data_IF_338118875788
#
_entry.id   IF_338118875788
#
_cell.length_a   1.000
_cell.length_b   1.000
_cell.length_c   1.000
_cell.angle_alpha   90.00
_cell.angle_beta   90.00
_cell.angle_gamma   90.00
#
_symmetry.space_group_name_H-M   'P 1'
#
loop_
_entity.id
_entity.type
_entity.pdbx_description
1 polymer ?
#
# COMPACT_ATOMS: atom_id res chain seq x y z
N UNK A 1 28.98 22.66 -22.87
CA UNK A 1 27.52 22.36 -22.97
C UNK A 1 26.77 23.84 -24.11
N UNK A 2 26.27 23.58 -24.85
CA UNK A 2 25.63 24.42 -25.78
C UNK A 2 24.80 25.40 -25.14
N UNK A 3 24.31 26.30 -25.38
CA UNK A 3 23.07 27.25 -24.11
C UNK A 3 21.64 26.62 -24.98
N UNK A 4 20.64 26.23 -24.41
CA UNK A 4 19.10 25.36 -24.91
C UNK A 4 19.04 26.85 -25.89
N UNK A 5 18.57 25.72 -27.20
CA UNK A 5 18.08 27.07 -28.12
C UNK A 5 16.56 27.40 -27.97
N UNK A 6 16.25 28.95 -27.66
CA UNK A 6 14.69 29.58 -27.26
C UNK A 6 13.73 29.44 -28.43
N UNK A 7 12.97 28.63 -28.24
CA UNK A 7 11.93 28.95 -29.44
C UNK A 7 10.74 29.76 -28.95
N UNK A 8 10.20 30.89 -29.48
CA UNK A 8 9.00 31.22 -28.72
C UNK A 8 7.46 30.07 -29.23
N UNK A 9 6.37 30.45 -28.37
CA UNK A 9 5.27 29.37 -28.36
C UNK A 9 5.01 29.15 -30.14
N UNK A 10 4.61 30.44 -30.77
CA UNK A 10 4.21 30.73 -31.37
C UNK A 10 4.66 30.03 -32.98
N UNK A 11 6.16 29.97 -33.05
CA UNK A 11 7.20 29.01 -33.62
C UNK A 11 6.76 27.58 -33.57
N UNK A 12 6.91 27.57 -32.55
CA UNK A 12 6.99 26.01 -32.27
C UNK A 12 5.97 25.29 -32.56
N UNK A 13 4.49 26.27 -32.15
CA UNK A 13 3.23 25.42 -33.17
C UNK A 13 3.28 25.47 -34.61
N UNK A 14 3.72 26.74 -34.97
CA UNK A 14 3.49 26.94 -36.28
C UNK A 14 4.67 25.87 -37.15
N UNK A 15 5.15 25.13 -36.99
CA UNK A 15 6.45 24.19 -36.96
C UNK A 15 5.84 22.51 -36.59
N UNK A 16 5.12 22.76 -35.54
CA UNK A 16 4.47 21.14 -35.43
C UNK A 16 3.19 21.18 -36.48
N UNK A 17 2.30 22.02 -36.89
CA UNK A 17 1.23 22.40 -37.59
C UNK A 17 1.88 21.94 -39.09
N UNK A 18 3.49 22.57 -39.39
CA UNK A 18 3.93 22.05 -40.68
C UNK A 18 4.57 19.81 -40.53
N UNK A 19 3.82 19.36 -39.53
CA UNK A 19 4.78 18.31 -39.23
C UNK A 19 5.72 17.88 -38.41
N UNK A 20 6.44 18.60 -38.08
CA UNK A 20 7.35 18.84 -37.13
C UNK A 20 7.21 17.89 -35.83
N UNK A 21 7.76 17.29 -35.54
CA UNK A 21 7.53 16.98 -34.11
C UNK A 21 8.92 16.64 -33.01
N UNK A 22 10.35 17.13 -33.41
CA UNK A 22 11.72 17.02 -32.65
C UNK A 22 11.84 18.17 -32.25
N UNK A 23 11.80 18.67 -31.09
CA UNK A 23 11.67 20.00 -30.65
C UNK A 23 12.48 19.66 -28.81
N UNK A 24 13.80 18.67 -29.17
CA UNK A 24 14.22 18.36 -27.84
C UNK A 24 14.98 19.55 -27.56
N UNK A 25 15.38 19.27 -26.22
CA UNK A 25 16.73 20.13 -25.68
C UNK A 25 16.38 21.51 -25.72
N UNK A 26 15.27 22.00 -26.07
CA UNK A 26 14.61 23.26 -25.89
C UNK A 26 14.38 24.31 -24.46
N UNK A 27 14.31 25.66 -24.78
CA UNK A 27 14.09 26.48 -23.40
C UNK A 27 12.42 26.84 -23.81
N UNK A 28 11.82 26.38 -22.62
CA UNK A 28 10.48 27.01 -22.86
C UNK A 28 9.46 27.75 -21.50
N UNK A 29 10.56 27.94 -20.74
CA UNK A 29 10.29 28.41 -19.64
C UNK A 29 9.20 29.34 -19.70
N UNK A 30 8.09 29.03 -18.81
CA UNK A 30 6.81 30.20 -18.51
C UNK A 30 6.26 29.45 -19.86
N UNK A 31 6.50 29.15 -21.05
CA UNK A 31 5.33 28.71 -22.28
C UNK A 31 3.92 28.69 -21.69
N UNK A 32 3.23 29.13 -22.76
CA UNK A 32 2.02 29.19 -21.98
C UNK A 32 1.25 27.98 -23.36
N UNK A 33 0.97 26.72 -22.97
CA UNK A 33 0.75 26.20 -24.26
C UNK A 33 -0.93 25.41 -23.73
N UNK A 34 -1.96 25.87 -23.04
CA UNK A 34 -3.31 25.73 -22.20
C UNK A 34 -4.17 25.51 -23.77
N UNK A 35 -4.66 24.06 -23.71
CA UNK A 35 -5.60 23.55 -24.47
C UNK A 35 -4.94 23.03 -25.88
N UNK A 36 -3.34 23.21 -25.85
CA UNK A 36 -3.06 23.05 -27.25
C UNK A 36 -3.15 21.54 -27.37
N UNK A 37 -3.19 21.21 -28.77
CA UNK A 37 -2.69 19.86 -28.99
C UNK A 37 -1.59 19.58 -29.35
N UNK A 38 -0.32 18.65 -28.73
CA UNK A 38 0.66 18.70 -29.14
C UNK A 38 1.27 16.70 -28.93
N UNK A 39 0.07 16.07 -29.37
CA UNK A 39 0.22 14.60 -29.16
C UNK A 39 1.29 14.63 -30.22
N UNK A 40 2.18 13.04 -29.44
CA UNK A 40 3.64 12.41 -30.22
C UNK A 40 4.36 13.49 -30.50
N UNK A 41 4.96 14.83 -30.14
CA UNK A 41 6.19 15.76 -29.61
C UNK A 41 6.80 15.21 -28.94
N UNK A 42 8.33 15.53 -29.51
CA UNK A 42 9.46 15.23 -28.46
C UNK A 42 9.62 16.70 -28.21
N UNK A 43 9.80 16.62 -26.93
CA UNK A 43 9.98 17.46 -25.74
C UNK A 43 11.55 16.96 -25.12
N UNK A 44 11.77 16.19 -25.12
CA UNK A 44 12.99 15.28 -24.49
C UNK A 44 13.93 16.45 -23.75
N UNK A 45 14.73 16.46 -22.58
CA UNK A 45 15.41 17.65 -22.47
C UNK A 45 15.22 18.50 -22.27
N UNK A 46 13.71 19.02 -23.06
CA UNK A 46 13.59 20.31 -22.79
C UNK A 46 13.34 20.99 -21.11
N UNK A 47 13.66 22.21 -21.38
CA UNK A 47 13.32 23.06 -19.68
C UNK A 47 11.57 24.06 -20.06
N UNK A 48 10.83 23.28 -19.67
CA UNK A 48 9.51 23.51 -19.53
C UNK A 48 8.94 24.03 -17.90
N UNK A 49 10.17 24.03 -17.40
CA UNK A 49 9.75 24.83 -15.98
C UNK A 49 9.05 25.96 -15.93
N UNK A 50 7.81 26.47 -14.76
CA UNK A 50 6.98 27.63 -14.71
C UNK A 50 6.01 27.21 -16.25
N UNK A 51 6.16 26.58 -17.08
CA UNK A 51 5.21 26.55 -17.75
C UNK A 51 3.64 26.23 -17.59
N UNK A 52 2.63 26.72 -18.49
CA UNK A 52 1.25 26.47 -18.25
C UNK A 52 0.40 26.03 -19.42
N UNK A 53 0.16 24.55 -18.90
CA UNK A 53 -0.06 23.20 -19.82
C UNK A 53 -1.16 22.59 -19.76
N UNK A 54 -2.37 23.78 -19.20
CA UNK A 54 -3.92 23.50 -18.60
C UNK A 54 -4.35 22.59 -20.08
N UNK A 55 -5.27 21.47 -19.38
CA UNK A 55 -6.08 20.84 -20.56
C UNK A 55 -5.22 20.59 -22.08
N UNK A 56 -3.79 20.32 -21.98
CA UNK A 56 -2.91 20.13 -23.11
C UNK A 56 -3.30 18.87 -23.36
N UNK A 57 -3.20 18.67 -24.73
CA UNK A 57 -2.62 16.93 -24.81
C UNK A 57 -1.62 16.82 -25.52
N UNK A 58 -1.14 16.07 -24.77
CA UNK A 58 0.30 15.32 -24.81
C UNK A 58 0.42 13.60 -25.17
N UNK A 59 -0.73 13.47 -25.76
CA UNK A 59 -0.58 11.91 -26.08
C UNK A 59 0.28 11.36 -26.59
N UNK A 60 1.19 9.80 -25.97
CA UNK A 60 2.27 9.79 -26.81
C UNK A 60 3.55 10.51 -26.82
N UNK A 61 3.52 12.20 -26.17
CA UNK A 61 4.41 12.90 -26.21
C UNK A 61 6.04 12.16 -25.64
N UNK A 62 7.27 12.44 -26.14
CA UNK A 62 8.43 12.20 -25.42
C UNK A 62 9.01 13.39 -24.77
N UNK A 63 8.83 13.63 -22.99
CA UNK A 63 9.09 14.34 -22.44
C UNK A 63 10.06 13.77 -21.20
N UNK A 64 11.03 12.56 -21.20
CA UNK A 64 11.86 12.17 -21.12
C UNK A 64 12.90 13.41 -21.04
N UNK A 65 13.36 13.27 -19.28
CA UNK A 65 14.82 14.09 -19.26
C UNK A 65 14.47 15.66 -18.75
N UNK A 66 13.11 15.93 -19.56
CA UNK A 66 12.70 17.29 -19.42
C UNK A 66 12.35 17.69 -17.84
N UNK A 67 12.67 19.02 -17.60
CA UNK A 67 12.83 20.05 -16.18
C UNK A 67 10.81 20.49 -16.54
N UNK A 68 10.19 20.12 -15.35
CA UNK A 68 9.16 20.44 -15.69
C UNK A 68 8.48 21.05 -14.04
N UNK A 69 9.71 21.22 -13.20
CA UNK A 69 9.15 21.79 -11.91
C UNK A 69 8.35 23.49 -12.22
N UNK A 70 7.63 23.23 -11.52
CA UNK A 70 6.67 24.60 -10.79
C UNK A 70 5.45 24.30 -12.13
N UNK A 71 5.45 23.81 -13.16
CA UNK A 71 4.94 23.62 -14.62
C UNK A 71 3.46 22.87 -13.63
N UNK A 72 1.95 23.31 -14.57
CA UNK A 72 0.72 23.70 -14.56
C UNK A 72 0.59 22.67 -15.48
N UNK A 73 0.47 21.30 -14.83
CA UNK A 73 -0.41 20.46 -16.14
C UNK A 73 -1.83 19.77 -15.42
N UNK A 74 -2.27 20.81 -15.02
CA UNK A 74 -3.97 20.28 -14.58
C UNK A 74 -4.75 19.70 -15.80
N UNK A 75 -5.14 18.78 -15.56
CA UNK A 75 -6.16 18.19 -16.61
C UNK A 75 -5.72 17.77 -17.57
N UNK A 76 -4.12 18.01 -18.04
CA UNK A 76 -3.86 17.48 -19.21
C UNK A 76 -3.43 15.79 -19.09
N UNK A 77 -3.74 15.62 -20.91
CA UNK A 77 -3.89 14.10 -21.48
C UNK A 77 -2.35 13.78 -21.48
N UNK A 78 -1.90 13.06 -20.84
CA UNK A 78 -0.49 12.39 -21.26
C UNK A 78 -0.61 10.75 -21.37
N UNK A 79 -1.79 10.26 -21.87
CA UNK A 79 -1.89 8.98 -21.96
C UNK A 79 -1.01 8.78 -22.83
N UNK A 80 0.21 7.35 -22.62
CA UNK A 80 1.09 7.12 -23.20
C UNK A 80 2.52 7.63 -23.18
N UNK A 81 2.70 8.54 -22.63
CA UNK A 81 3.60 9.48 -22.68
C UNK A 81 4.50 9.25 -21.98
N UNK A 82 6.06 9.43 -22.20
CA UNK A 82 7.22 8.92 -21.77
C UNK A 82 7.84 10.45 -20.98
N UNK A 83 7.91 10.11 -19.78
CA UNK A 83 8.27 10.81 -18.59
C UNK A 83 9.29 10.65 -18.06
N UNK A 84 9.88 9.82 -18.64
CA UNK A 84 11.63 8.62 -17.85
C UNK A 84 12.49 10.00 -17.18
N UNK A 85 12.69 10.01 -15.63
CA UNK A 85 13.82 10.81 -15.74
C UNK A 85 13.21 12.04 -15.58
N UNK A 86 12.24 12.14 -15.78
CA UNK A 86 12.04 14.05 -15.82
C UNK A 86 11.79 14.67 -14.31
N UNK A 87 12.15 15.99 -14.37
CA UNK A 87 12.31 16.31 -12.82
C UNK A 87 11.09 16.97 -12.62
N UNK A 88 10.02 16.92 -11.89
CA UNK A 88 9.00 17.21 -11.65
C UNK A 88 8.02 18.13 -10.01
N UNK A 89 9.33 18.60 -9.84
CA UNK A 89 9.36 19.59 -8.10
C UNK A 89 7.93 20.14 -8.38
N UNK A 90 7.16 20.39 -7.49
CA UNK A 90 6.38 21.09 -7.07
C UNK A 90 5.44 21.12 -8.71
N UNK A 91 5.45 20.53 -9.78
CA UNK A 91 4.53 20.60 -10.41
C UNK A 91 3.19 20.12 -9.92
N UNK A 92 2.05 20.74 -10.92
CA UNK A 92 0.44 20.40 -10.73
C UNK A 92 -0.04 19.47 -11.68
N UNK A 93 -0.26 18.51 -11.24
CA UNK A 93 -0.73 17.28 -12.02
C UNK A 93 -2.56 16.90 -11.97
N UNK A 94 -3.17 17.77 -11.08
CA UNK A 94 -4.46 17.65 -10.46
C UNK A 94 -5.43 17.29 -11.59
N UNK A 95 -6.05 16.37 -11.24
CA UNK A 95 -7.07 15.64 -12.60
C UNK A 95 -6.18 15.12 -13.25
N UNK A 96 -5.17 15.30 -13.72
CA UNK A 96 -4.30 14.78 -15.23
C UNK A 96 -4.58 13.64 -15.52
N UNK A 97 -4.88 12.87 -16.95
CA UNK A 97 -4.71 11.57 -17.36
C UNK A 97 -3.46 11.34 -17.56
N UNK A 98 -2.74 10.10 -17.17
CA UNK A 98 -1.16 9.49 -17.23
C UNK A 98 -1.26 8.12 -17.45
N UNK A 99 -2.34 7.50 -17.74
CA UNK A 99 -2.69 6.12 -18.14
C UNK A 99 -1.64 5.78 -19.02
N UNK A 100 -1.18 4.59 -18.32
CA UNK A 100 0.21 3.98 -19.33
C UNK A 100 1.38 4.81 -19.54
N UNK A 101 1.31 6.22 -19.01
CA UNK A 101 2.65 6.86 -19.06
C UNK A 101 4.16 5.96 -18.59
N UNK A 102 4.97 6.57 -18.64
CA UNK A 102 6.17 5.59 -18.15
C UNK A 102 6.85 7.63 -17.38
N UNK A 103 6.74 7.19 -16.12
CA UNK A 103 7.54 8.06 -15.31
C UNK A 103 8.84 7.71 -14.75
N UNK A 104 9.08 6.39 -15.03
CA UNK A 104 10.35 5.69 -14.45
C UNK A 104 12.16 6.63 -14.16
N UNK A 105 12.04 6.51 -12.71
CA UNK A 105 12.88 7.25 -11.93
C UNK A 105 12.61 8.94 -12.46
N UNK A 106 11.72 9.28 -12.73
CA UNK A 106 11.26 10.64 -12.41
C UNK A 106 11.33 11.64 -10.83
N UNK A 107 11.50 12.39 -10.65
CA UNK A 107 11.88 13.19 -9.50
C UNK A 107 10.12 14.12 -8.78
N UNK A 108 9.38 13.53 -8.08
CA UNK A 108 8.00 13.94 -8.16
C UNK A 108 7.99 14.45 -6.87
N UNK A 109 8.80 15.61 -6.30
CA UNK A 109 8.76 16.11 -4.87
C UNK A 109 7.76 16.92 -4.57
N UNK A 110 7.30 17.00 -3.37
CA UNK A 110 6.05 17.91 -3.72
C UNK A 110 5.13 18.32 -4.20
N UNK A 111 5.20 17.01 -5.17
CA UNK A 111 3.64 16.89 -6.77
C UNK A 111 2.68 16.72 -6.09
N UNK A 112 1.82 17.96 -7.00
CA UNK A 112 0.02 17.82 -6.41
C UNK A 112 -0.66 16.53 -7.70
N UNK A 113 -0.83 15.42 -6.99
CA UNK A 113 -0.99 14.04 -7.87
C UNK A 113 -2.56 14.26 -7.70
N UNK A 114 -3.62 14.76 -7.16
CA UNK A 114 -4.74 14.91 -6.56
C UNK A 114 -6.02 14.68 -7.42
N UNK A 115 -6.59 13.23 -7.96
CA UNK A 115 -7.24 12.45 -8.79
C UNK A 115 -6.86 12.29 -10.03
N UNK A 116 -5.15 12.42 -10.04
CA UNK A 116 -4.44 11.69 -11.13
C UNK A 116 -4.96 10.63 -11.56
N UNK A 117 -4.93 9.93 -13.08
CA UNK A 117 -5.13 8.79 -13.45
C UNK A 117 -4.01 8.24 -13.71
N UNK A 118 -3.04 7.37 -13.30
CA UNK A 118 -2.32 6.64 -13.59
C UNK A 118 -2.30 5.00 -13.49
N UNK A 119 -3.75 4.68 -14.28
CA UNK A 119 -3.60 3.91 -14.56
C UNK A 119 -2.72 2.73 -15.17
N UNK A 120 -2.22 1.83 -15.15
CA UNK A 120 -1.03 1.12 -15.98
C UNK A 120 0.10 1.67 -16.07
N UNK A 121 0.28 3.14 -15.23
CA UNK A 121 1.43 3.87 -15.39
C UNK A 121 2.92 3.17 -14.69
N UNK A 122 4.01 3.30 -15.05
CA UNK A 122 5.71 2.55 -15.12
C UNK A 122 6.01 4.09 -14.08
N UNK A 123 6.04 3.90 -12.53
CA UNK A 123 7.18 4.57 -11.70
C UNK A 123 7.68 3.78 -10.95
N UNK A 124 8.58 3.01 -11.77
CA UNK A 124 9.81 2.14 -11.31
C UNK A 124 10.65 3.37 -10.70
N UNK A 125 10.63 3.43 -9.18
CA UNK A 125 11.63 3.88 -8.87
C UNK A 125 11.92 5.69 -8.80
N UNK A 126 10.52 5.61 -8.52
CA UNK A 126 10.16 7.22 -8.18
C UNK A 126 10.20 7.44 -7.13
N UNK A 127 10.83 8.82 -6.80
CA UNK A 127 10.57 9.68 -5.66
C UNK A 127 9.96 10.69 -5.57
N UNK A 128 8.58 10.07 -4.68
CA UNK A 128 7.79 11.04 -4.26
C UNK A 128 8.44 11.45 -2.61
N UNK A 129 8.87 12.06 -2.67
CA UNK A 129 9.35 12.99 -0.99
C UNK A 129 8.50 13.90 -0.91
N UNK A 130 8.24 14.47 0.85
CA UNK A 130 7.93 15.42 1.33
C UNK A 130 6.51 15.65 1.02
N UNK A 131 5.91 14.83 1.16
CA UNK A 131 3.95 14.70 1.71
C UNK A 131 3.52 14.73 0.22
N UNK A 132 3.92 14.48 -0.72
CA UNK A 132 3.35 14.54 -2.20
C UNK A 132 1.77 14.55 -1.90
N UNK A 133 0.83 14.58 -2.78
CA UNK A 133 -0.50 14.56 -2.69
C UNK A 133 -1.19 13.67 -3.98
N UNK A 134 -1.75 13.03 -3.79
CA UNK A 134 -1.83 11.57 -4.16
C UNK A 134 -3.62 10.93 -3.67
N UNK A 135 -3.99 12.19 -2.82
CA UNK A 135 -5.93 12.13 -2.80
C UNK A 135 -6.83 11.63 -3.75
N UNK A 136 -7.40 10.28 -3.61
CA UNK A 136 -8.21 9.77 -4.74
C UNK A 136 -7.22 9.69 -5.74
N UNK A 137 -6.41 9.35 -5.99
CA UNK A 137 -5.39 9.02 -7.38
C UNK A 137 -5.63 7.21 -7.54
N UNK A 138 -5.74 7.69 -9.33
CA UNK A 138 -6.47 6.08 -9.43
C UNK A 138 -4.85 5.36 -10.37
N UNK A 139 -4.33 4.59 -9.69
CA UNK A 139 -3.18 3.84 -9.97
C UNK A 139 -3.63 2.03 -9.70
N UNK A 140 -4.60 1.70 -10.62
CA UNK A 140 -4.84 0.55 -10.79
C UNK A 140 -4.07 -0.42 -12.13
N UNK A 141 -3.51 -1.40 -11.48
CA UNK A 141 -2.62 -1.88 -12.13
C UNK A 141 -1.22 -1.38 -12.68
N UNK A 142 -0.81 -0.32 -11.69
CA UNK A 142 0.30 0.81 -12.16
C UNK A 142 1.67 -0.01 -11.63
N UNK A 143 2.65 0.19 -11.92
CA UNK A 143 3.92 -0.55 -11.44
C UNK A 143 4.65 0.44 -10.43
N UNK A 144 5.10 0.50 -9.32
CA UNK A 144 5.76 1.09 -8.22
C UNK A 144 7.00 1.09 -7.68
N UNK A 145 7.36 -0.35 -8.65
CA UNK A 145 8.56 -1.10 -7.61
C UNK A 145 9.41 -0.24 -7.33
N UNK A 146 10.39 -0.09 -5.92
CA UNK A 146 11.22 0.50 -5.44
C UNK A 146 11.09 2.29 -5.60
N UNK A 147 9.59 2.43 -5.30
CA UNK A 147 9.50 4.20 -5.11
C UNK A 147 9.40 4.16 -3.63
N UNK A 148 9.46 5.52 -3.62
CA UNK A 148 9.61 6.47 -2.14
C UNK A 148 8.36 6.92 -2.15
N UNK A 149 7.60 6.71 -1.28
CA UNK A 149 6.44 7.60 -1.13
C UNK A 149 6.17 7.86 0.25
N UNK A 150 7.41 7.77 0.92
CA UNK A 150 7.50 7.83 2.47
C UNK A 150 6.40 9.49 2.77
N UNK A 151 5.40 9.15 3.68
CA UNK A 151 4.60 10.66 4.25
C UNK A 151 3.87 10.75 3.10
N UNK A 152 3.63 10.41 1.95
CA UNK A 152 2.34 10.61 0.84
C UNK A 152 0.93 10.81 1.58
N UNK A 153 0.35 11.62 1.02
CA UNK A 153 -1.54 11.44 1.37
C UNK A 153 -2.28 11.12 -0.02
N UNK A 154 -2.61 9.70 0.48
CA UNK A 154 -3.13 8.92 -0.31
C UNK A 154 -4.59 8.67 0.04
N UNK A 155 -5.33 9.25 0.96
CA UNK A 155 -6.13 9.02 1.26
C UNK A 155 -7.66 8.99 -0.10
N UNK A 156 -8.39 7.59 0.38
CA UNK A 156 -9.14 7.44 -0.79
C UNK A 156 -8.51 6.81 -2.05
N UNK A 157 -6.92 6.63 -2.24
CA UNK A 157 -6.28 6.41 -3.57
C UNK A 157 -7.09 5.06 -3.70
N UNK A 158 -7.18 4.50 -5.05
CA UNK A 158 -6.94 3.03 -5.92
C UNK A 158 -5.65 2.57 -6.38
N UNK A 159 -5.26 1.88 -5.56
CA UNK A 159 -3.54 1.23 -6.36
C UNK A 159 -4.11 -0.55 -6.49
N UNK A 160 -5.24 -0.88 -6.72
CA UNK A 160 -5.86 -2.36 -6.74
C UNK A 160 -5.41 -2.99 -8.06
N UNK A 161 -4.94 -3.85 -7.93
CA UNK A 161 -3.56 -4.80 -9.20
C UNK A 161 -2.26 -4.07 -9.44
N UNK A 162 -2.11 -3.39 -8.50
CA UNK A 162 -0.69 -2.77 -8.64
C UNK A 162 0.27 -3.55 -8.09
N UNK A 163 1.61 -3.18 -8.77
CA UNK A 163 2.72 -3.92 -8.02
C UNK A 163 3.51 -2.87 -7.61
N UNK A 164 3.97 -3.16 -6.11
CA UNK A 164 4.03 -2.10 -4.87
C UNK A 164 5.82 -3.14 -4.45
N UNK A 165 6.00 -3.90 -4.92
CA UNK A 165 7.09 -4.74 -4.33
C UNK A 165 8.48 -3.83 -3.96
N UNK A 166 8.77 -3.88 -2.77
CA UNK A 166 9.95 -2.94 -2.36
C UNK A 166 9.72 -1.32 -2.34
N UNK A 167 8.50 -0.88 -1.80
CA UNK A 167 7.77 0.04 -2.09
C UNK A 167 8.37 0.72 -0.58
N UNK A 168 8.96 2.11 -0.26
CA UNK A 168 8.50 2.78 1.21
C UNK A 168 7.40 3.62 0.78
N UNK A 169 6.37 3.07 1.83
CA UNK A 169 5.15 3.76 2.40
C UNK A 169 5.14 4.48 3.68
N UNK A 170 6.67 4.19 4.21
CA UNK A 170 6.77 4.66 5.96
C UNK A 170 5.88 6.05 6.02
N UNK A 171 4.69 5.96 7.16
CA UNK A 171 4.38 7.01 7.20
C UNK A 171 3.67 7.66 6.70
N UNK A 172 2.83 6.76 5.25
CA UNK A 172 2.27 7.25 4.30
C UNK A 172 0.88 7.05 5.05
N UNK A 173 -0.28 8.50 4.40
CA UNK A 173 -1.36 8.35 5.05
C UNK A 173 -2.39 7.78 4.11
N UNK A 174 -2.52 6.25 3.77
CA UNK A 174 -3.94 5.52 3.15
C UNK A 174 -5.16 5.23 3.49
N UNK A 175 -5.52 5.85 4.17
CA UNK A 175 -7.09 6.19 4.78
C UNK A 175 -7.98 5.77 3.89
N UNK A 176 -8.63 4.58 4.26
CA UNK A 176 -9.85 4.48 2.59
C UNK A 176 -9.57 4.11 1.49
N UNK A 177 -7.94 3.89 1.61
CA UNK A 177 -7.54 3.45 0.19
C UNK A 177 -7.67 2.34 -0.15
N UNK A 178 -8.11 1.71 -1.09
CA UNK A 178 -7.85 0.32 -2.50
C UNK A 178 -6.99 -0.36 -2.95
N UNK A 179 -6.76 -1.10 -1.79
CA UNK A 179 -5.00 -2.19 -2.73
C UNK A 179 -5.65 -3.88 -2.51
N UNK A 180 -6.63 -3.64 -3.42
CA UNK A 180 -7.36 -5.24 -3.91
C UNK A 180 -6.30 -5.91 -4.34
N UNK A 181 -5.99 -7.08 -4.43
CA UNK A 181 -4.88 -7.81 -5.10
C UNK A 181 -3.45 -7.07 -5.67
N UNK A 182 -3.25 -6.09 -4.49
CA UNK A 182 -1.72 -5.43 -4.71
C UNK A 182 -0.89 -6.92 -4.34
N UNK A 183 0.50 -6.63 -5.52
CA UNK A 183 1.78 -7.06 -4.62
C UNK A 183 2.74 -6.33 -3.98
N UNK A 184 2.81 -6.59 -2.83
CA UNK A 184 3.47 -5.57 -2.05
C UNK A 184 4.43 -6.28 -1.14
N UNK A 185 5.00 -7.36 -2.03
CA UNK A 185 6.00 -7.91 -1.13
C UNK A 185 7.55 -6.93 -0.50
N UNK A 186 8.59 -7.49 0.45
CA UNK A 186 9.17 -6.49 0.93
C UNK A 186 8.97 -5.15 1.37
N UNK A 187 7.73 -4.55 0.77
CA UNK A 187 7.50 -3.46 1.26
C UNK A 187 7.29 -3.03 2.72
N UNK A 188 7.41 -1.29 3.02
CA UNK A 188 8.17 -0.42 4.16
C UNK A 188 6.76 0.33 4.21
N UNK A 189 6.03 -0.12 5.22
CA UNK A 189 4.60 0.07 5.69
C UNK A 189 4.68 1.19 6.87
N UNK A 190 6.30 0.95 7.69
CA UNK A 190 6.06 1.23 9.04
C UNK A 190 5.10 2.75 9.48
N UNK A 191 4.64 3.08 10.54
CA UNK A 191 4.01 4.09 10.85
C UNK A 191 2.95 4.36 9.77
N UNK A 192 2.54 3.39 8.99
CA UNK A 192 1.70 4.34 7.67
C UNK A 192 -0.03 3.93 8.43
N UNK A 193 -0.27 5.24 8.08
CA UNK A 193 -2.07 4.83 8.34
C UNK A 193 -2.81 4.37 7.18
N UNK A 194 -3.70 3.02 7.88
CA UNK A 194 -4.02 2.46 7.20
C UNK A 194 -5.57 2.23 7.02
N UNK A 195 -6.27 3.30 8.25
CA UNK A 195 -7.51 2.74 8.63
C UNK A 195 -8.69 2.95 7.78
N UNK A 196 -9.21 1.55 7.75
CA UNK A 196 -10.59 1.24 6.86
C UNK A 196 -9.68 1.07 5.22
N UNK A 197 -8.53 1.29 5.04
CA UNK A 197 -8.27 0.67 3.97
C UNK A 197 -8.45 -0.89 2.97
N UNK A 198 -8.38 -1.27 2.04
CA UNK A 198 -9.28 -2.43 1.88
C UNK A 198 -7.76 -3.52 0.86
N UNK A 199 -7.32 -4.12 1.72
CA UNK A 199 -6.00 -5.03 1.38
C UNK A 199 -6.68 -6.28 1.36
N UNK A 200 -7.83 -6.70 0.74
CA UNK A 200 -7.90 -8.09 0.22
C UNK A 200 -7.54 -8.77 -0.70
N UNK A 201 -6.92 -10.12 -0.36
CA UNK A 201 -6.35 -10.56 -1.49
C UNK A 201 -4.81 -10.10 -1.59
N UNK A 202 -4.68 -9.47 -1.40
CA UNK A 202 -3.22 -8.85 -1.85
C UNK A 202 -1.61 -9.91 -0.99
N UNK A 203 -1.18 -9.40 -1.80
CA UNK A 203 -0.14 -10.71 -1.71
C UNK A 203 1.25 -9.65 -1.02
N UNK A 204 0.88 -9.53 0.49
CA UNK A 204 2.19 -8.71 1.15
C UNK A 204 3.09 -9.40 2.14
N UNK A 205 4.09 -10.85 1.36
CA UNK A 205 4.64 -11.24 2.55
C UNK A 205 5.50 -10.47 2.67
N UNK A 206 6.44 -10.66 4.08
CA UNK A 206 7.78 -10.25 4.24
C UNK A 206 7.88 -8.49 4.21
N UNK A 207 6.93 -7.82 4.61
CA UNK A 207 6.50 -6.38 4.81
C UNK A 207 6.71 -6.09 5.87
N UNK A 208 6.86 -4.82 6.10
CA UNK A 208 6.98 -4.18 7.38
C UNK A 208 5.81 -3.20 7.89
N UNK A 209 4.69 -3.60 8.77
CA UNK A 209 3.81 -3.12 9.45
C UNK A 209 3.76 -2.49 10.49
N UNK A 210 5.28 -2.51 10.94
CA UNK A 210 5.96 -2.11 12.19
C UNK A 210 4.83 -0.79 13.25
N UNK A 211 4.29 -0.87 13.89
CA UNK A 211 3.28 0.39 14.15
C UNK A 211 2.67 0.81 13.33
N UNK A 212 2.16 0.31 12.34
CA UNK A 212 1.03 0.98 11.39
C UNK A 212 -0.29 0.99 11.90
N UNK A 213 -1.29 1.69 11.49
CA UNK A 213 -2.69 1.58 11.97
C UNK A 213 -3.56 0.94 10.81
N UNK A 214 -3.86 0.24 10.76
CA UNK A 214 -4.48 -1.00 10.36
C UNK A 214 -6.19 -1.09 11.33
N UNK A 215 -6.77 -0.18 11.90
CA UNK A 215 -8.08 -0.43 12.89
C UNK A 215 -9.47 -0.39 11.57
N UNK A 216 -9.90 -1.15 11.87
CA UNK A 216 -10.92 -1.84 10.51
C UNK A 216 -10.46 -1.90 9.13
N UNK A 217 -9.26 -2.14 9.09
CA UNK A 217 -8.99 -2.71 7.67
C UNK A 217 -9.57 -3.83 7.03
N UNK A 218 -9.39 -4.08 5.86
CA UNK A 218 -9.57 -5.05 5.34
C UNK A 218 -8.73 -6.19 5.08
N UNK A 219 -8.15 -7.21 5.24
CA UNK A 219 -7.26 -8.35 4.77
C UNK A 219 -7.67 -9.76 4.73
N UNK A 220 -9.52 -9.79 4.23
CA UNK A 220 -9.66 -10.86 3.97
C UNK A 220 -8.85 -11.72 3.02
N UNK A 221 -8.33 -12.81 2.72
CA UNK A 221 -7.85 -13.66 2.15
C UNK A 221 -5.91 -13.08 1.60
N UNK A 222 -5.68 -11.78 2.50
CA UNK A 222 -4.50 -11.71 2.31
C UNK A 222 -3.17 -12.59 2.83
N UNK A 223 -2.52 -12.44 1.93
CA UNK A 223 -1.66 -13.08 2.19
C UNK A 223 0.10 -12.36 2.94
N UNK A 224 0.12 -12.66 4.07
CA UNK A 224 0.37 -11.67 5.38
C UNK A 224 2.03 -12.49 5.69
N UNK A 225 2.10 -14.00 5.14
CA UNK A 225 3.63 -14.39 5.76
C UNK A 225 4.85 -13.67 5.57
N UNK A 226 5.44 -14.03 7.30
CA UNK A 226 6.59 -13.50 7.37
C UNK A 226 6.59 -12.55 7.73
N UNK A 227 5.15 -11.22 7.55
CA UNK A 227 5.13 -9.84 7.63
C UNK A 227 5.53 -9.30 9.52
N UNK A 228 6.12 -8.59 9.18
CA UNK A 228 6.24 -7.67 10.85
C UNK A 228 4.95 -6.87 10.78
N UNK A 229 4.18 -6.95 11.89
CA UNK A 229 3.24 -6.43 12.49
C UNK A 229 3.21 -5.86 13.92
N UNK A 230 4.94 -5.97 14.50
CA UNK A 230 5.21 -5.62 15.73
C UNK A 230 4.33 -4.38 16.14
N UNK A 231 3.64 -4.27 17.12
CA UNK A 231 3.07 -3.21 17.69
C UNK A 231 2.19 -2.71 16.63
N UNK A 232 1.45 -3.14 15.79
CA UNK A 232 0.65 -2.42 14.91
C UNK A 232 -0.61 -2.21 15.59
N UNK A 233 -1.54 -1.74 15.21
CA UNK A 233 -3.35 -1.46 15.88
C UNK A 233 -3.95 -2.47 14.26
N UNK A 234 -4.59 -3.51 14.65
CA UNK A 234 -5.22 -3.90 13.84
C UNK A 234 -7.01 -4.25 14.67
N UNK A 235 -7.19 -3.15 15.98
CA UNK A 235 -8.64 -3.10 16.24
C UNK A 235 -9.73 -3.02 15.27
N UNK A 236 -10.73 -4.20 14.90
CA UNK A 236 -11.63 -4.18 14.58
C UNK A 236 -11.45 -4.99 12.73
N UNK A 237 -10.21 -4.87 12.82
CA UNK A 237 -9.69 -5.06 11.22
C UNK A 237 -10.37 -6.74 10.83
N UNK A 238 -10.66 -7.19 9.40
CA UNK A 238 -11.52 -8.29 9.04
C UNK A 238 -9.87 -8.68 8.37
N UNK A 239 -9.83 -10.20 8.70
CA UNK A 239 -8.40 -11.17 8.79
C UNK A 239 -8.93 -12.11 8.34
N UNK A 240 -10.75 -12.80 7.86
CA UNK A 240 -10.44 -13.87 7.61
C UNK A 240 -9.90 -14.78 6.31
N UNK A 241 -9.41 -15.69 6.99
CA UNK A 241 -8.65 -16.58 6.17
C UNK A 241 -7.58 -16.17 5.18
N UNK A 242 -7.21 -15.01 5.75
CA UNK A 242 -6.00 -14.26 5.49
C UNK A 242 -4.58 -15.51 6.02
N UNK A 243 -3.38 -15.87 5.32
CA UNK A 243 -2.54 -16.29 5.94
C UNK A 243 -1.04 -14.94 6.74
N UNK A 244 -1.15 -15.95 7.66
CA UNK A 244 0.18 -14.55 8.52
C UNK A 244 1.08 -15.92 9.47
N UNK A 245 1.11 -16.88 8.45
CA UNK A 245 2.48 -17.82 8.62
C UNK A 245 3.55 -17.54 9.35
N UNK A 246 4.42 -18.02 10.14
CA UNK A 246 5.46 -17.38 10.56
C UNK A 246 5.33 -15.63 10.72
N UNK A 247 4.39 -15.06 10.82
CA UNK A 247 4.48 -13.30 11.20
C UNK A 247 5.04 -13.02 12.36
N UNK A 248 5.47 -12.06 12.53
CA UNK A 248 5.62 -11.02 14.21
C UNK A 248 4.37 -10.15 14.01
N UNK A 249 3.80 -10.88 15.16
CA UNK A 249 2.46 -10.05 15.64
C UNK A 249 3.06 -9.98 17.35
N UNK A 250 4.30 -9.40 17.47
CA UNK A 250 4.18 -9.11 19.19
C UNK A 250 4.30 -7.69 19.36
N UNK A 251 3.30 -7.72 21.08
CA UNK A 251 2.42 -6.93 21.17
C UNK A 251 1.44 -6.04 20.75
N UNK A 252 1.05 -6.81 19.17
CA UNK A 252 -0.24 -5.60 18.42
C UNK A 252 -1.41 -5.94 18.98
N UNK A 253 -2.29 -5.15 19.07
CA UNK A 253 -3.36 -4.88 19.15
C UNK A 253 -4.56 -5.64 17.78
N UNK A 254 -4.98 -6.69 18.39
CA UNK A 254 -6.19 -7.34 17.57
C UNK A 254 -7.79 -7.45 18.38
N UNK A 255 -8.07 -6.36 19.14
CA UNK A 255 -8.99 -6.25 19.56
C UNK A 255 -10.64 -6.15 18.89
N UNK A 256 -11.44 -7.51 19.05
CA UNK A 256 -12.20 -7.32 17.82
C UNK A 256 -12.65 -7.12 17.06
N UNK A 257 -10.87 -8.24 16.40
CA UNK A 257 -10.57 -8.73 15.34
C UNK A 257 -11.34 -9.94 14.50
N UNK A 258 -11.57 -9.94 13.32
CA UNK A 258 -11.87 -10.74 12.75
C UNK A 258 -11.14 -11.55 12.48
N UNK A 259 -10.48 -12.99 12.72
CA UNK A 259 -9.21 -13.68 12.45
C UNK A 259 -10.49 -15.43 12.02
N UNK A 260 -11.25 -15.39 11.64
CA UNK A 260 -11.88 -16.65 11.07
C UNK A 260 -11.38 -17.70 10.35
N UNK A 261 -11.05 -18.79 10.08
CA UNK A 261 -10.21 -19.12 9.01
C UNK A 261 -8.91 -18.93 9.11
N UNK A 262 -7.79 -17.89 9.40
CA UNK A 262 -7.12 -17.49 9.20
C UNK A 262 -5.93 -18.37 9.75
N UNK A 263 -4.91 -18.42 9.18
CA UNK A 263 -3.39 -19.30 9.12
C UNK A 263 -2.50 -18.57 10.08
N UNK A 264 -2.45 -18.71 11.41
CA UNK A 264 -1.41 -18.08 12.64
C UNK A 264 -0.88 -18.57 12.75
N UNK A 265 -0.11 -20.35 11.83
CA UNK A 265 0.86 -21.42 12.44
C UNK A 265 2.18 -20.59 12.21
N UNK A 266 3.08 -20.76 13.67
CA UNK A 266 4.46 -20.56 13.56
C UNK A 266 4.18 -18.83 13.99
N UNK A 267 2.82 -18.28 14.05
CA UNK A 267 3.42 -16.69 14.47
C UNK A 267 3.82 -16.27 15.53
N UNK A 268 4.20 -15.14 16.12
CA UNK A 268 4.49 -14.96 16.58
C UNK A 268 3.31 -13.75 17.80
N UNK A 269 2.81 -14.40 18.49
CA UNK A 269 1.82 -13.22 19.37
C UNK A 269 2.02 -12.86 20.62
N UNK A 270 3.45 -13.18 20.75
CA UNK A 270 3.68 -12.98 22.58
C UNK A 270 2.89 -11.31 22.95
N UNK A 271 2.75 -11.85 24.03
CA UNK A 271 1.85 -10.36 24.34
C UNK A 271 0.78 -9.30 23.59
N UNK A 272 0.45 -10.00 22.43
CA UNK A 272 -1.05 -9.32 22.17
C UNK A 272 -1.81 -9.29 22.42
N UNK A 273 -2.79 -8.06 22.07
CA UNK A 273 -4.06 -7.94 22.71
C UNK A 273 -4.58 -8.54 21.83
N UNK A 274 -5.59 -9.87 21.88
CA UNK A 274 -6.90 -10.94 21.23
C UNK A 274 -7.99 -10.46 22.07
N UNK A 275 -8.57 -9.39 23.08
CA UNK A 275 -9.76 -9.44 23.33
C UNK A 275 -11.31 -8.90 22.77
N UNK A 276 -11.68 -9.99 22.73
CA UNK A 276 -13.19 -10.00 22.18
C UNK A 276 -12.96 -10.44 20.48
N UNK A 277 -11.80 -11.10 20.17
CA UNK A 277 -11.09 -11.33 18.58
C UNK A 277 -12.13 -12.93 18.26
N UNK A 278 -12.02 -12.60 17.12
CA UNK A 278 -13.21 -13.99 16.36
C UNK A 278 -12.05 -14.90 15.94
N UNK A 279 -11.54 -16.14 16.24
CA UNK A 279 -10.23 -16.83 15.64
C UNK A 279 -11.15 -17.78 15.83
N UNK A 280 -12.56 -18.17 15.41
CA UNK A 280 -13.16 -19.80 14.76
C UNK A 280 -12.69 -20.35 13.63
N UNK A 281 -12.27 -21.10 13.79
CA UNK A 281 -11.43 -22.44 13.29
C UNK A 281 -10.14 -21.89 12.70
N UNK A 282 -9.69 -21.03 13.26
CA UNK A 282 -8.44 -20.88 12.86
C UNK A 282 -6.85 -21.35 12.88
N UNK A 283 -6.03 -21.63 12.49
CA UNK A 283 -5.12 -22.40 12.87
C UNK A 283 -3.99 -21.91 13.10
N UNK A 284 -3.70 -22.13 14.37
CA UNK A 284 -2.22 -21.67 15.40
C UNK A 284 -1.33 -23.11 15.71
N UNK A 285 -1.15 -24.08 15.11
CA UNK A 285 -0.42 -24.62 14.75
C UNK A 285 1.37 -24.28 15.12
N UNK A 286 1.97 -24.43 16.48
CA UNK A 286 3.03 -24.10 17.03
C UNK A 286 3.11 -22.45 17.30
N UNK A 287 1.95 -21.87 17.13
CA UNK A 287 2.01 -20.15 17.38
C UNK A 287 2.37 -19.98 18.98
N UNK A 288 2.88 -18.80 19.02
CA UNK A 288 3.38 -18.29 20.28
C UNK A 288 2.49 -17.62 20.73
N UNK A 289 1.79 -17.45 21.68
CA UNK A 289 0.68 -16.92 22.39
C UNK A 289 0.81 -16.73 23.84
N UNK A 290 2.41 -16.84 24.45
CA UNK A 290 2.52 -16.49 25.20
C UNK A 290 1.85 -14.74 26.30
N UNK A 291 1.55 -14.88 27.53
CA UNK A 291 1.68 -13.74 28.04
C UNK A 291 0.43 -12.91 26.94
N UNK A 292 -0.12 -13.56 25.69
CA UNK A 292 -1.11 -12.88 25.11
C UNK A 292 -3.17 -12.74 26.07
N UNK A 293 -3.35 -11.52 25.72
CA UNK A 293 -4.71 -11.49 26.18
C UNK A 293 -5.79 -11.85 25.24
N UNK A 294 -6.37 -13.23 25.49
CA UNK A 294 -7.62 -13.68 24.76
C UNK A 294 -8.95 -14.01 25.96
N UNK A 295 -8.69 -12.37 26.34
CA UNK A 295 -10.42 -12.61 27.20
C UNK A 295 -11.48 -12.42 26.20
N UNK A 296 -12.42 -13.09 26.35
CA UNK A 296 -14.01 -13.20 25.70
C UNK A 296 -13.80 -13.24 23.75
N UNK A 297 -12.20 -13.97 24.02
CA UNK A 297 -12.20 -14.56 22.52
C UNK A 297 -12.96 -15.65 21.76
N UNK A 298 -13.10 -15.48 20.53
CA UNK A 298 -14.05 -16.71 20.52
C UNK A 298 -12.68 -18.13 19.40
N UNK A 299 -12.45 -19.40 20.10
CA UNK A 299 -11.63 -19.96 19.66
C UNK A 299 -12.46 -21.32 19.33
N UNK A 300 -13.62 -20.89 18.98
CA UNK A 300 -14.22 -22.44 18.53
C UNK A 300 -13.62 -22.87 17.51
N UNK A 301 -13.35 -24.61 17.93
CA UNK A 301 -13.06 -25.58 16.24
C UNK A 301 -11.81 -24.88 16.29
N UNK A 302 -10.83 -24.07 16.80
CA UNK A 302 -9.39 -23.54 16.37
C UNK A 302 -8.19 -24.77 16.73
N UNK A 303 -7.52 -24.92 15.38
CA UNK A 303 -6.19 -25.60 15.88
C UNK A 303 -5.07 -25.52 16.52
N UNK A 304 -5.06 -25.86 18.10
CA UNK A 304 -3.85 -25.05 18.49
C UNK A 304 -2.90 -26.13 19.15
N UNK A 305 -2.68 -26.84 17.83
CA UNK A 305 -1.46 -27.79 18.00
C UNK A 305 -0.40 -27.55 18.05
N UNK A 306 0.56 -28.11 19.50
CA UNK A 306 1.80 -27.54 20.24
C UNK A 306 1.42 -25.88 20.26
N UNK A 307 0.85 -25.32 20.55
CA UNK A 307 0.20 -24.04 20.64
C UNK A 307 1.23 -23.19 21.92
N UNK A 308 1.87 -22.35 22.73
CA UNK A 308 2.33 -21.80 23.29
C UNK A 308 1.43 -20.86 24.40
N UNK A 309 0.40 -21.49 25.04
CA UNK A 309 -0.01 -20.29 25.85
C UNK A 309 0.11 -20.20 27.50
N UNK A 310 1.53 -20.43 27.63
CA UNK A 310 2.06 -20.20 28.96
C UNK A 310 1.62 -18.27 29.59
N UNK A 311 0.96 -18.17 30.53
CA UNK A 311 1.02 -16.93 31.03
C UNK A 311 -0.11 -16.17 30.16
N UNK A 312 -0.96 -17.00 28.92
CA UNK A 312 -2.09 -15.90 28.81
C UNK A 312 -3.39 -16.17 29.37
N UNK A 313 -3.90 -15.00 28.94
CA UNK A 313 -5.39 -14.89 29.81
C UNK A 313 -6.74 -15.28 28.67
N UNK A 314 -7.11 -16.30 29.05
CA UNK A 314 -7.82 -16.74 28.67
C UNK A 314 -9.96 -16.47 29.11
N UNK A 315 -9.42 -16.12 30.00
CA UNK A 315 -11.14 -15.62 30.87
C UNK A 315 -11.97 -15.53 29.99
N UNK A 316 -13.21 -16.05 30.06
CA UNK A 316 -14.31 -16.23 29.58
C UNK A 316 -14.36 -16.43 27.72
N UNK A 317 -13.29 -16.76 27.23
CA UNK A 317 -12.71 -17.47 26.43
C UNK A 317 -13.67 -18.74 25.50
N UNK A 318 -14.27 -19.34 24.23
CA UNK A 318 -14.65 -20.18 23.94
C UNK A 318 -13.97 -20.87 23.39
N UNK A 319 -13.85 -22.00 23.55
CA UNK A 319 -12.51 -23.11 23.27
C UNK A 319 -13.39 -23.97 23.15
N UNK A 320 -14.76 -24.00 22.41
CA UNK A 320 -15.48 -25.27 22.25
C UNK A 320 -15.14 -25.88 20.83
N UNK A 321 -14.83 -27.37 21.13
CA UNK A 321 -14.41 -27.93 19.86
C UNK A 321 -12.70 -28.03 19.68
N UNK A 322 -12.53 -26.95 20.00
CA UNK A 322 -10.40 -26.43 19.61
C UNK A 322 -9.78 -27.63 19.96
N UNK A 323 -8.72 -28.13 19.42
CA UNK A 323 -8.01 -28.80 19.52
C UNK A 323 -6.59 -28.61 20.13
N UNK A 324 -6.27 -28.52 21.16
CA UNK A 324 -4.75 -28.23 22.16
C UNK A 324 -3.84 -29.61 21.84
N UNK A 325 -3.64 -30.35 21.54
CA UNK A 325 -3.07 -31.42 21.54
C UNK A 325 -1.43 -30.80 21.64
N UNK A 326 -0.75 -31.33 22.87
CA UNK A 326 0.38 -30.97 23.22
C UNK A 326 0.75 -29.14 23.50
N UNK A 327 -0.06 -28.44 23.26
CA UNK A 327 -0.37 -27.49 23.73
C UNK A 327 0.22 -27.24 24.95
N UNK A 328 0.72 -26.08 25.30
CA UNK A 328 1.51 -25.62 26.83
C UNK A 328 0.07 -24.10 27.45
N UNK A 329 -0.27 -24.61 28.71
CA UNK A 329 -1.05 -23.89 29.20
C UNK A 329 -0.86 -23.87 30.37
N UNK A 330 0.63 -23.80 30.96
CA UNK A 330 1.21 -23.47 32.36
C UNK A 330 0.77 -22.10 32.71
N UNK A 331 0.44 -22.34 33.86
CA UNK A 331 -0.14 -20.64 34.42
C UNK A 331 -0.84 -19.89 33.32
N UNK A 332 -1.88 -20.17 32.57
CA UNK A 332 -2.70 -19.62 31.43
C UNK A 332 -4.03 -19.67 32.87
N UNK A 333 -4.73 -18.56 32.40
CA UNK A 333 -5.88 -17.89 33.08
C UNK A 333 -6.98 -18.73 32.36
N UNK A 334 -7.88 -19.58 32.98
CA UNK A 334 -9.36 -20.38 31.66
C UNK A 334 -10.51 -20.09 32.80
N UNK A 335 -10.52 -19.06 33.45
CA UNK A 335 -11.90 -18.68 34.17
C UNK A 335 -12.78 -18.48 33.45
N UNK A 336 -13.90 -19.09 33.67
CA UNK A 336 -15.21 -18.63 32.78
C UNK A 336 -14.92 -19.02 31.11
N UNK A 337 -13.98 -20.09 30.87
CA UNK A 337 -13.83 -20.41 29.95
C UNK A 337 -14.10 -21.93 29.31
N UNK A 338 -15.24 -21.30 28.21
CA UNK A 338 -16.28 -23.10 27.58
C UNK A 338 -15.23 -23.87 26.96
N UNK A 339 -15.23 -25.09 27.13
CA UNK A 339 -14.71 -26.23 26.40
C UNK A 339 -15.34 -27.37 26.14
N UNK A 340 -16.75 -27.40 26.12
CA UNK A 340 -17.51 -28.24 25.28
C UNK A 340 -16.42 -28.75 23.96
N UNK A 341 -16.21 -30.35 23.77
CA UNK A 341 -15.78 -30.66 23.06
C UNK A 341 -14.45 -30.60 22.51
N UNK A 342 -13.95 -30.03 23.46
CA UNK A 342 -12.26 -29.33 23.27
C UNK A 342 -11.64 -30.29 23.61
N UNK A 343 -10.82 -31.04 22.44
CA UNK A 343 -9.49 -31.98 22.62
C UNK A 343 -8.27 -31.19 23.47
N UNK A 344 -7.74 -31.73 24.80
CA UNK A 344 -6.75 -31.19 25.79
C UNK A 344 -5.29 -31.49 25.42
N UNK A 345 -4.69 -30.89 25.82
CA UNK A 345 -3.45 -31.44 25.84
C UNK A 345 -2.84 -32.43 25.47
N UNK A 346 -3.48 -33.57 26.73
CA UNK A 346 -2.98 -34.85 26.83
C UNK A 346 -3.81 -35.53 25.84
N UNK A 347 -4.80 -35.19 24.72
CA UNK A 347 -5.20 -35.98 23.60
C UNK A 347 -6.58 -36.23 24.26
N UNK A 348 -7.48 -36.16 25.66
CA UNK A 348 -8.53 -36.66 26.45
C UNK A 348 -9.46 -34.65 25.75
N UNK A 349 -10.45 -35.82 25.43
CA UNK A 349 -11.88 -34.42 25.01
C UNK A 349 -12.22 -34.15 26.52
N UNK A 350 -12.65 -33.19 26.54
CA UNK A 350 -13.60 -32.60 27.74
C UNK A 350 -15.18 -32.63 27.39
N UNK A 351 -15.68 -33.04 28.63
CA UNK A 351 -17.03 -33.46 27.89
C UNK A 351 -18.20 -32.11 28.70
#
# INVERSE_FOLDING_TARGET
MSKPKTVTVNKLLTRYAQGERNFSDISLVAAIFNEVTLNRINLSGANLSEALMVHTRLIGANLSRSQLSYADLSMAVLIDANLTGATMTETVLHQADLSGASLSGAILSQVNLTGVNLTGAGLIGTCLLNGSQLTDAILVGATLTRSVLSGAHMTGANLNRSILSEIDLSGANLTGATLIRVHLNQGNLSGANLTGADLSESVIQNSNFCIANLTGANLTGANLTGANLNGANLTGANLTGANLTGANLNGLTLQSADLRLANLSKADLRGANLTGANLAGANLLEADLRLANLTDANLCGAGLLLTSLRGANLAGANLNQANLIGASLSVANLDHTTMEGTILPNGATHQ
#
